data_IF_851033404158
#
_entry.id   IF_851033404158
#
_cell.length_a   1.000
_cell.length_b   1.000
_cell.length_c   1.000
_cell.angle_alpha   90.00
_cell.angle_beta   90.00
_cell.angle_gamma   90.00
#
_symmetry.space_group_name_H-M   'P 1'
#
loop_
_entity.id
_entity.type
_entity.pdbx_description
1 polymer ?
#
# COMPACT_ATOMS: atom_id res chain seq x y z
N UNK A 1 15.51 -5.64 -18.77
CA UNK A 1 16.90 -4.37 -18.95
C UNK A 1 17.29 -5.25 -17.89
N UNK A 2 17.42 -4.90 -16.58
CA UNK A 2 18.08 -4.95 -15.29
C UNK A 2 18.71 -6.55 -15.35
N UNK A 3 17.99 -7.22 -15.23
CA UNK A 3 18.57 -9.00 -15.94
C UNK A 3 19.21 -8.99 -17.28
N UNK A 4 19.33 -8.44 -18.13
CA UNK A 4 19.68 -8.47 -19.20
C UNK A 4 21.22 -7.90 -18.84
N UNK A 5 21.65 -6.58 -18.37
CA UNK A 5 23.16 -6.30 -17.51
C UNK A 5 23.99 -6.69 -17.14
N UNK A 6 23.11 -7.66 -16.10
CA UNK A 6 23.67 -8.55 -14.80
C UNK A 6 23.82 -9.93 -15.71
N UNK A 7 23.34 -10.74 -16.64
CA UNK A 7 23.68 -11.81 -17.48
C UNK A 7 24.59 -10.96 -18.89
N UNK A 8 25.05 -9.78 -18.79
CA UNK A 8 25.75 -10.03 -20.01
C UNK A 8 27.41 -9.33 -19.29
N UNK A 9 27.41 -8.50 -18.33
CA UNK A 9 27.74 -7.44 -17.50
C UNK A 9 28.78 -7.77 -15.86
N UNK A 10 27.57 -8.59 -15.84
CA UNK A 10 27.80 -8.91 -14.28
C UNK A 10 27.60 -7.53 -13.09
N UNK A 11 27.10 -7.00 -13.80
CA UNK A 11 26.53 -5.64 -13.38
C UNK A 11 25.99 -6.10 -12.11
N UNK A 12 26.01 -5.63 -10.51
CA UNK A 12 25.87 -6.11 -9.89
C UNK A 12 23.92 -5.41 -9.33
N UNK A 13 22.63 -5.81 -9.78
CA UNK A 13 21.85 -5.62 -10.03
C UNK A 13 20.66 -6.20 -9.30
N UNK A 14 19.45 -6.00 -8.25
CA UNK A 14 18.68 -7.04 -7.85
C UNK A 14 17.54 -6.06 -8.52
N UNK A 15 16.31 -6.80 -8.72
CA UNK A 15 15.01 -6.59 -9.20
C UNK A 15 13.81 -6.18 -7.80
N UNK A 16 13.09 -5.48 -7.09
CA UNK A 16 12.37 -5.23 -6.11
C UNK A 16 11.23 -4.84 -6.70
N UNK A 17 10.20 -6.05 -6.26
CA UNK A 17 8.65 -5.97 -6.39
C UNK A 17 7.84 -5.77 -5.23
N UNK A 18 7.89 -4.26 -4.62
CA UNK A 18 7.07 -4.18 -3.44
C UNK A 18 5.79 -4.22 -3.64
N UNK A 19 5.14 -5.02 -2.78
CA UNK A 19 3.62 -4.98 -2.74
C UNK A 19 3.09 -3.71 -2.27
N UNK A 20 1.64 -3.54 -2.08
CA UNK A 20 0.69 -2.29 -2.04
C UNK A 20 1.04 -1.67 -0.91
N UNK A 21 2.31 -0.60 -1.26
CA UNK A 21 2.71 0.58 -0.35
C UNK A 21 1.92 1.61 0.38
N UNK A 22 1.54 1.59 1.48
CA UNK A 22 0.82 3.15 2.22
C UNK A 22 1.52 3.23 3.18
N UNK A 23 1.42 4.73 3.25
CA UNK A 23 2.09 5.60 4.46
C UNK A 23 1.60 7.71 4.46
N UNK A 24 2.15 8.27 4.94
CA UNK A 24 1.85 9.16 5.13
C UNK A 24 2.45 9.56 3.57
N UNK A 25 2.00 11.15 3.02
CA UNK A 25 2.38 11.44 1.56
C UNK A 25 2.07 10.81 0.64
N UNK A 26 1.51 9.58 0.61
CA UNK A 26 0.66 8.79 -0.74
C UNK A 26 -0.10 9.94 -1.01
N UNK A 27 -0.64 9.50 -2.38
CA UNK A 27 -1.49 10.34 -3.40
C UNK A 27 -3.21 9.55 -3.35
N UNK A 28 -3.84 10.57 -3.35
CA UNK A 28 -5.44 10.35 -3.17
C UNK A 28 -5.88 9.07 -4.39
N UNK A 29 -4.89 9.21 -5.34
CA UNK A 29 -5.60 7.84 -6.29
C UNK A 29 -5.50 6.46 -5.86
N UNK A 30 -4.78 6.13 -4.54
CA UNK A 30 -5.30 4.81 -3.36
C UNK A 30 -5.95 5.57 -2.93
N UNK A 31 -6.61 3.89 -2.44
CA UNK A 31 -8.03 3.26 -1.36
C UNK A 31 -7.89 4.23 -0.37
N UNK A 32 -6.27 4.04 1.10
CA UNK A 32 -6.44 4.28 2.04
C UNK A 32 -6.60 5.94 2.14
N UNK A 33 -5.76 6.48 1.62
CA UNK A 33 -5.34 8.11 1.45
C UNK A 33 -6.86 8.81 1.12
N UNK A 34 -7.74 7.79 -0.07
CA UNK A 34 -8.83 8.43 -0.36
C UNK A 34 -9.48 8.20 0.74
N UNK A 35 -9.89 7.47 1.61
CA UNK A 35 -10.89 6.73 2.54
C UNK A 35 -10.68 8.12 3.91
N UNK A 36 -9.24 7.98 4.20
CA UNK A 36 -8.88 8.89 5.50
C UNK A 36 -9.30 10.09 5.22
N UNK A 37 -8.85 10.90 3.70
CA UNK A 37 -8.75 12.41 3.66
C UNK A 37 -10.16 12.61 3.45
N UNK A 38 -11.55 11.81 2.84
CA UNK A 38 -12.78 11.96 2.97
C UNK A 38 -13.17 12.15 4.09
N UNK A 39 -13.23 10.86 5.17
CA UNK A 39 -13.58 11.13 6.63
C UNK A 39 -13.02 12.46 7.22
N UNK A 40 -11.49 12.90 7.16
CA UNK A 40 -11.16 14.21 7.55
C UNK A 40 -11.91 15.22 7.09
N UNK A 41 -12.26 15.41 6.20
CA UNK A 41 -13.19 15.89 5.66
C UNK A 41 -15.30 16.32 5.97
N UNK A 42 -15.25 15.13 7.04
CA UNK A 42 -16.80 15.61 7.37
C UNK A 42 -17.47 14.23 6.06
N UNK A 43 -17.29 13.71 5.59
CA UNK A 43 -17.76 13.07 4.29
C UNK A 43 -18.54 12.20 5.08
N UNK A 44 -20.13 11.90 4.63
CA UNK A 44 -21.02 10.80 5.78
C UNK A 44 -20.80 9.64 4.58
N UNK A 45 -20.29 9.91 3.20
CA UNK A 45 -20.33 8.29 2.30
C UNK A 45 -19.31 8.61 1.78
N UNK A 46 -18.84 7.93 1.84
CA UNK A 46 -17.66 7.36 1.02
C UNK A 46 -17.95 6.40 -0.29
N UNK A 47 -17.82 6.86 -1.78
CA UNK A 47 -18.06 6.10 -2.92
C UNK A 47 -16.64 5.54 -3.01
N UNK A 48 -16.86 3.79 -3.41
CA UNK A 48 -15.76 3.45 -3.48
C UNK A 48 -15.85 2.25 -4.49
N UNK A 49 -15.24 1.59 -5.44
CA UNK A 49 -15.18 0.46 -6.00
C UNK A 49 -15.67 -0.63 -5.52
N UNK A 50 -15.19 -1.63 -6.17
CA UNK A 50 -15.17 -2.96 -5.68
C UNK A 50 -14.58 -3.40 -4.37
N UNK A 51 -14.97 -3.42 -3.49
CA UNK A 51 -14.74 -4.12 -2.20
C UNK A 51 -14.47 -5.21 -1.56
N UNK A 52 -14.68 -6.22 -2.52
CA UNK A 52 -14.14 -7.68 -2.54
C UNK A 52 -12.63 -8.17 -2.34
N UNK A 53 -12.02 -7.36 -3.54
CA UNK A 53 -10.48 -7.47 -3.52
C UNK A 53 -9.82 -7.46 -2.14
N UNK A 54 -8.43 -8.39 -2.46
CA UNK A 54 -7.43 -8.83 -1.34
C UNK A 54 -6.19 -7.98 -1.58
N UNK A 55 -5.75 -7.08 -0.18
CA UNK A 55 -4.44 -6.75 -0.54
C UNK A 55 -3.76 -7.25 0.53
N UNK A 56 -2.27 -6.97 -0.06
CA UNK A 56 -0.98 -6.96 1.06
C UNK A 56 -0.54 -5.22 1.14
N UNK A 57 -1.00 -5.04 2.20
CA UNK A 57 -0.90 -3.37 2.57
C UNK A 57 0.82 -3.61 3.37
N UNK A 58 2.05 -3.04 2.83
CA UNK A 58 3.22 -3.13 3.30
C UNK A 58 3.66 -1.23 3.39
N UNK A 59 3.67 -0.97 4.93
CA UNK A 59 3.75 0.57 5.17
C UNK A 59 5.51 0.65 5.07
N UNK A 60 5.26 2.23 4.36
CA UNK A 60 6.15 2.80 3.25
C UNK A 60 7.33 2.69 4.23
N UNK A 61 7.46 2.64 5.64
CA UNK A 61 9.37 2.80 6.03
C UNK A 61 9.72 1.29 6.06
N UNK A 62 8.37 0.05 6.34
CA UNK A 62 8.74 -1.10 5.94
C UNK A 62 8.78 -1.90 4.75
N UNK A 63 8.58 -0.60 3.14
CA UNK A 63 9.09 -0.80 1.97
C UNK A 63 10.67 -0.17 2.06
N UNK A 64 10.78 0.81 2.67
CA UNK A 64 12.15 1.79 3.03
C UNK A 64 12.75 0.58 2.74
N UNK A 65 12.79 0.32 4.29
CA UNK A 65 13.80 -0.82 5.48
C UNK A 65 14.16 -1.87 4.24
N UNK A 66 13.14 -2.27 3.23
CA UNK A 66 13.31 -3.61 2.49
C UNK A 66 14.45 -3.21 1.17
N UNK A 67 13.94 -1.85 0.68
CA UNK A 67 15.02 -1.59 -0.33
C UNK A 67 16.33 -1.53 0.16
N UNK A 68 16.67 -0.80 1.34
CA UNK A 68 17.90 -0.33 2.49
C UNK A 68 18.80 -2.09 2.50
N UNK A 69 18.19 -3.00 2.84
CA UNK A 69 18.56 -4.05 3.37
C UNK A 69 19.17 -4.64 2.08
N UNK A 70 18.20 -4.92 1.34
CA UNK A 70 18.36 -5.25 -0.14
C UNK A 70 19.28 -4.75 -1.06
N UNK A 71 19.78 -3.16 -0.78
CA UNK A 71 20.76 -3.23 -1.50
C UNK A 71 22.47 -2.72 -0.90
N UNK A 72 22.25 -3.60 0.41
CA UNK A 72 22.88 -4.20 1.13
C UNK A 72 23.60 -5.12 1.11
N UNK A 73 23.13 -6.51 0.27
CA UNK A 73 22.91 -7.68 0.10
C UNK A 73 23.33 -8.45 -1.20
N UNK A 74 24.85 -8.40 -1.06
CA UNK A 74 25.34 -8.86 -2.20
C UNK A 74 24.61 -10.38 -3.00
N UNK A 75 24.36 -11.14 -2.33
CA UNK A 75 23.87 -12.20 -2.00
C UNK A 75 22.34 -12.16 -2.99
N UNK A 76 21.94 -10.74 -2.87
CA UNK A 76 20.65 -10.22 -4.07
C UNK A 76 20.99 -9.85 -5.35
N UNK A 77 21.96 -9.80 -5.64
CA UNK A 77 22.57 -9.48 -6.86
C UNK A 77 21.62 -10.98 -8.00
N UNK A 78 21.72 -9.91 -8.73
CA UNK A 78 20.67 -10.95 -9.75
C UNK A 78 19.06 -11.76 -9.59
N UNK A 79 19.05 -11.44 -8.75
CA UNK A 79 17.24 -11.59 -7.98
C UNK A 79 16.42 -10.73 -7.93
N UNK A 80 15.34 -11.54 -8.03
CA UNK A 80 14.17 -10.73 -8.18
C UNK A 80 13.24 -11.33 -6.97
N UNK A 81 13.08 -10.13 -6.16
CA UNK A 81 12.68 -10.35 -4.66
C UNK A 81 11.26 -9.17 -4.26
N UNK A 82 10.40 -10.09 -3.68
CA UNK A 82 9.42 -9.02 -3.75
C UNK A 82 9.60 -8.57 -1.68
N UNK A 83 8.92 -7.24 -1.32
CA UNK A 83 8.92 -6.79 -0.42
C UNK A 83 7.06 -6.64 0.02
N UNK A 84 6.98 -7.17 1.10
CA UNK A 84 5.57 -7.14 1.18
C UNK A 84 5.40 -7.54 2.84
N UNK A 85 4.02 -7.53 3.78
CA UNK A 85 3.93 -7.86 4.80
C UNK A 85 3.78 -9.08 5.43
N UNK A 86 3.44 -9.80 4.38
CA UNK A 86 2.76 -11.28 4.09
C UNK A 86 1.27 -11.45 4.88
N UNK A 87 0.92 -10.55 5.15
CA UNK A 87 -0.62 -10.54 5.84
C UNK A 87 -1.69 -9.55 4.93
N UNK A 88 -2.80 -10.16 4.35
CA UNK A 88 -3.84 -9.92 3.50
C UNK A 88 -4.97 -9.70 4.28
N UNK A 89 -5.77 -8.70 3.64
CA UNK A 89 -6.92 -7.76 4.10
C UNK A 89 -7.87 -7.68 3.16
N UNK A 90 -9.51 -7.58 2.91
CA UNK A 90 -10.09 -7.18 1.84
C UNK A 90 -10.23 -5.46 2.01
N UNK A 91 -10.28 -4.70 0.91
CA UNK A 91 -10.31 -3.82 0.80
C UNK A 91 -12.12 -3.07 1.87
N UNK A 92 -12.97 -3.95 2.51
CA UNK A 92 -14.36 -3.62 3.18
C UNK A 92 -13.55 -3.73 4.22
N UNK A 93 -12.78 -4.86 4.78
CA UNK A 93 -12.13 -4.74 6.21
C UNK A 93 -11.54 -3.83 6.24
N UNK A 94 -10.23 -3.41 5.52
CA UNK A 94 -9.35 -2.01 5.18
C UNK A 94 -10.22 -0.73 6.05
N UNK A 95 -11.36 -0.31 4.99
CA UNK A 95 -12.50 0.47 5.23
C UNK A 95 -12.82 0.59 6.62
N UNK A 96 -13.68 -0.22 7.27
CA UNK A 96 -14.27 -0.42 8.66
C UNK A 96 -13.01 -0.44 9.71
N UNK A 97 -11.97 -0.94 9.56
CA UNK A 97 -10.43 -0.92 10.46
C UNK A 97 -10.35 1.32 9.89
N UNK A 98 -10.32 1.72 9.27
CA UNK A 98 -10.23 2.58 9.15
C UNK A 98 -10.79 3.87 9.84
N UNK A 99 -12.21 3.32 9.32
CA UNK A 99 -13.80 3.89 10.26
C UNK A 99 -12.93 3.69 11.55
N UNK A 100 -13.36 2.76 12.58
CA UNK A 100 -12.89 2.63 13.84
C UNK A 100 -11.73 3.08 14.25
N UNK A 101 -10.27 3.02 13.56
CA UNK A 101 -9.61 4.24 14.03
C UNK A 101 -9.89 5.88 14.38
N UNK A 102 -10.30 6.19 13.28
CA UNK A 102 -10.87 7.60 13.05
C UNK A 102 -12.19 7.32 13.79
N UNK A 103 -13.22 6.74 14.86
CA UNK A 103 -13.90 6.83 15.52
C UNK A 103 -15.04 7.58 14.67
N UNK A 104 -15.29 7.13 13.00
CA UNK A 104 -16.16 7.50 12.02
C UNK A 104 -16.91 6.83 12.18
N UNK A 105 -18.24 7.31 11.84
CA UNK A 105 -19.93 6.83 11.21
C UNK A 105 -20.35 6.55 9.49
N UNK A 106 -19.11 7.11 9.26
CA UNK A 106 -19.15 6.88 7.89
C UNK A 106 -19.44 5.65 7.15
N UNK A 107 -20.83 5.54 6.39
CA UNK A 107 -20.81 4.20 5.29
C UNK A 107 -20.30 4.46 3.95
N UNK A 108 -20.11 3.59 3.55
CA UNK A 108 -19.56 2.90 2.06
C UNK A 108 -20.72 3.21 1.39
N UNK A 109 -20.37 3.52 -0.12
CA UNK A 109 -21.50 3.22 -1.44
C UNK A 109 -21.03 2.99 -2.28
N UNK A 110 -21.73 1.69 -2.81
CA UNK A 110 -20.81 1.47 -3.95
C UNK A 110 -20.76 2.39 -5.13
N UNK A 111 -20.34 2.61 -6.10
CA UNK A 111 -19.85 3.05 -7.44
C UNK A 111 -19.68 2.73 -8.29
N UNK A 112 -20.68 2.10 -9.12
CA UNK A 112 -20.42 1.28 -10.24
C UNK A 112 -19.39 1.57 -11.33
N UNK A 113 -19.57 3.01 -11.42
CA UNK A 113 -18.31 3.77 -12.24
C UNK A 113 -16.91 3.64 -12.19
N UNK A 114 -16.34 2.86 -10.85
CA UNK A 114 -15.58 2.62 -10.26
C UNK A 114 -15.05 1.20 -10.30
N UNK A 115 -16.08 0.48 -10.95
CA UNK A 115 -16.04 -0.93 -11.01
C UNK A 115 -14.93 -1.28 -12.35
N UNK A 116 -13.72 -1.86 -12.03
CA UNK A 116 -12.88 -2.35 -13.13
C UNK A 116 -13.22 -3.31 -13.95
N UNK A 117 -13.60 -3.69 -15.35
CA UNK A 117 -13.50 -4.04 -16.18
C UNK A 117 -13.08 -5.65 -15.64
N UNK A 118 -14.00 -7.14 -15.37
CA UNK A 118 -13.33 -7.73 -14.30
C UNK A 118 -12.16 -8.90 -14.57
N UNK A 119 -12.30 -8.98 -16.27
CA UNK A 119 -10.43 -9.17 -16.90
C UNK A 119 -9.50 -8.61 -16.38
N UNK A 120 -9.39 -6.67 -15.69
CA UNK A 120 -8.34 -6.25 -15.50
C UNK A 120 -8.74 -6.07 -13.29
N UNK A 121 -9.51 -6.85 -12.98
CA UNK A 121 -9.38 -6.43 -11.18
C UNK A 121 -8.40 -8.04 -11.11
N UNK A 122 -7.36 -7.48 -10.44
CA UNK A 122 -7.06 -8.83 -9.32
C UNK A 122 -7.83 -8.82 -8.16
N UNK A 123 -7.95 -9.89 -8.24
CA UNK A 123 -9.00 -10.24 -6.59
C UNK A 123 -8.41 -10.34 -5.87
N UNK A 124 -6.90 -10.99 -5.74
CA UNK A 124 -6.05 -11.35 -4.57
C UNK A 124 -4.78 -10.98 -4.87
N UNK A 125 -4.06 -10.15 -3.99
CA UNK A 125 -2.51 -9.73 -4.27
C UNK A 125 -2.04 -9.94 -2.97
N UNK A 126 -0.92 -11.01 -2.45
CA UNK A 126 -0.79 -11.44 -1.39
C UNK A 126 0.80 -11.52 -1.30
N UNK A 127 1.38 -11.00 -0.66
CA UNK A 127 3.36 -11.13 -0.58
C UNK A 127 3.51 -12.62 -0.36
N UNK A 128 4.30 -13.25 -0.90
CA UNK A 128 5.14 -14.37 -0.12
C UNK A 128 6.81 -13.17 -0.18
N UNK A 129 6.76 -13.17 1.85
CA UNK A 129 8.15 -12.61 1.68
C UNK A 129 9.24 -13.72 2.18
N UNK A 130 9.27 -14.44 2.15
CA UNK A 130 10.50 -15.48 2.12
C UNK A 130 11.72 -15.46 1.80
N UNK A 131 11.68 -15.15 0.45
CA UNK A 131 13.13 -14.85 -0.05
C UNK A 131 13.69 -13.47 0.51
N UNK A 132 13.35 -12.45 0.55
CA UNK A 132 13.96 -11.49 1.29
C UNK A 132 14.27 -11.82 2.75
N UNK A 133 13.53 -12.58 3.62
CA UNK A 133 13.73 -12.70 5.24
C UNK A 133 14.59 -13.54 4.91
N UNK A 134 15.31 -14.53 3.91
CA UNK A 134 16.14 -15.43 3.87
C UNK A 134 17.56 -15.07 3.81
N UNK A 135 17.54 -13.68 2.57
CA UNK A 135 18.75 -12.86 2.56
C UNK A 135 18.86 -11.83 3.16
N UNK A 136 18.36 -11.32 4.27
CA UNK A 136 18.46 -10.30 4.93
C UNK A 136 18.27 -10.50 6.50
N UNK A 137 17.24 -11.14 6.78
CA UNK A 137 16.79 -11.40 7.95
C UNK A 137 15.23 -10.45 7.60
N UNK A 138 14.91 -9.24 7.13
CA UNK A 138 13.85 -8.70 6.97
C UNK A 138 12.67 -9.35 7.65
N UNK A 139 12.24 -8.48 8.31
CA UNK A 139 10.49 -8.81 8.59
C UNK A 139 9.90 -7.10 8.90
N UNK A 140 8.93 -7.32 8.33
CA UNK A 140 7.35 -6.04 8.57
C UNK A 140 7.50 -5.75 10.33
N UNK A 141 7.99 -4.24 10.25
CA UNK A 141 7.92 -3.99 11.73
C UNK A 141 6.78 -3.43 12.17
N UNK A 142 5.70 -2.91 11.07
CA UNK A 142 4.40 -2.50 11.12
C UNK A 142 3.34 -3.88 11.10
N UNK A 143 2.73 -3.56 11.79
CA UNK A 143 1.10 -3.89 11.20
C UNK A 143 0.51 -3.19 10.41
N UNK A 144 -0.96 -3.96 9.95
CA UNK A 144 -1.87 -2.93 9.37
C UNK A 144 -2.49 -1.38 10.04
N UNK A 145 -2.84 -1.86 11.52
CA UNK A 145 -3.39 -1.14 12.38
C UNK A 145 -2.11 0.40 12.83
N UNK A 146 -1.07 -0.28 12.88
CA UNK A 146 -0.47 0.95 13.94
C UNK A 146 0.37 2.03 12.55
N UNK A 147 0.38 1.24 11.26
CA UNK A 147 1.07 2.12 10.48
C UNK A 147 -0.85 2.67 9.82
N UNK A 148 -1.85 2.58 9.67
CA UNK A 148 -2.63 3.24 9.41
C UNK A 148 -3.12 4.26 10.49
N UNK A 149 -2.91 4.00 11.76
CA UNK A 149 -2.64 4.96 12.92
C UNK A 149 -1.53 5.97 12.41
N UNK A 150 -0.42 5.99 12.30
CA UNK A 150 1.05 7.12 11.98
C UNK A 150 0.13 7.67 10.81
N UNK A 151 -0.68 6.80 9.53
CA UNK A 151 -0.96 7.19 8.42
C UNK A 151 -1.82 8.38 8.21
N UNK A 152 -3.30 8.20 9.40
CA UNK A 152 -4.24 8.83 10.15
C UNK A 152 -3.91 10.20 10.45
N UNK A 153 -2.77 10.32 11.42
CA UNK A 153 -2.13 11.25 12.36
C UNK A 153 -1.58 12.37 11.34
N UNK A 154 -0.80 11.50 10.28
CA UNK A 154 -0.09 12.29 8.99
C UNK A 154 -0.98 13.27 8.19
N UNK A 155 -2.08 12.64 7.89
CA UNK A 155 -3.28 13.36 6.73
C UNK A 155 -4.45 13.93 8.00
N UNK A 156 -4.58 13.65 9.05
CA UNK A 156 -5.40 14.82 9.81
C UNK A 156 -5.35 15.87 10.03
N UNK A 157 -3.42 16.27 9.93
CA UNK A 157 -2.95 17.27 10.20
C UNK A 157 -3.56 18.62 8.76
N UNK A 158 -4.06 19.60 9.36
CA UNK A 158 -4.78 20.70 8.29
C UNK A 158 -3.61 21.06 6.87
N UNK A 159 -2.46 21.35 7.42
CA UNK A 159 -1.20 21.66 6.71
C UNK A 159 -0.84 20.26 5.59
N UNK A 160 -1.02 19.47 5.56
CA UNK A 160 -1.38 18.21 4.83
C UNK A 160 -2.51 17.40 4.34
N UNK A 161 -3.63 18.20 4.97
CA UNK A 161 -4.72 17.69 4.29
C UNK A 161 -5.38 18.48 3.35
N UNK A 162 -5.03 19.89 3.27
CA UNK A 162 -5.15 21.05 2.41
C UNK A 162 -4.81 20.99 1.33
N UNK A 163 -3.48 19.35 1.58
CA UNK A 163 -2.95 19.46 -0.33
C UNK A 163 -3.91 18.25 -0.93
N UNK A 164 -4.40 18.07 -0.47
CA UNK A 164 -5.46 16.76 -0.90
C UNK A 164 -6.64 17.24 -1.31
N UNK A 165 -6.79 17.42 -2.68
CA UNK A 165 -8.55 17.73 -3.11
C UNK A 165 -10.18 16.48 -2.67
N UNK A 166 -9.62 16.16 -1.81
CA UNK A 166 -10.97 15.63 -1.44
C UNK A 166 -12.26 15.15 -2.06
N UNK A 167 -12.88 16.51 -2.89
CA UNK A 167 -14.08 16.94 -3.84
C UNK A 167 -13.85 16.59 -5.03
N UNK A 168 -12.41 16.61 -5.80
CA UNK A 168 -11.84 16.36 -7.01
C UNK A 168 -11.46 15.23 -7.36
N UNK A 169 -11.92 14.32 -7.68
CA UNK A 169 -11.50 12.66 -8.69
C UNK A 169 -10.64 12.98 -9.41
N UNK A 170 -9.18 12.78 -9.49
CA UNK A 170 -8.15 12.75 -10.73
C UNK A 170 -8.01 11.24 -10.89
N UNK A 171 -9.08 11.20 -11.76
CA UNK A 171 -8.80 9.78 -12.74
C UNK A 171 -6.96 10.16 -13.28
#
# INVERSE_FOLDING_TARGET
>A
MAMSFFNSFELPVTIVRPFNTYGPRQSNRAVIPTIISQIANGSKEIKVGDLTPTRDFNYCKDTAKGFIELAKCDEANGQTVNIGSNFEISIHDTFNMIKDIMNSEVEFVRDEQRIRPGKSEVFRLWCDNTLINQLTGFKPSYDLRKGLEETIDWFTKTENLSKYKTHIYNV
#
